data_IF_571680118315
#
_entry.id   IF_571680118315
#
_cell.length_a   1.000
_cell.length_b   1.000
_cell.length_c   1.000
_cell.angle_alpha   90.00
_cell.angle_beta   90.00
_cell.angle_gamma   90.00
#
_symmetry.space_group_name_H-M   'P 1'
#
loop_
_entity.id
_entity.type
_entity.pdbx_description
1 polymer ?
#
# COMPACT_ATOMS: atom_id res chain seq x y z
N UNK A 1 3.45 -21.52 -27.82
CA UNK A 1 4.16 -22.09 -26.67
C UNK A 1 5.05 -20.95 -26.05
N UNK A 2 4.46 -20.74 -24.62
CA UNK A 2 5.32 -19.80 -23.99
C UNK A 2 6.71 -19.98 -24.06
N UNK A 3 7.73 -19.40 -24.06
CA UNK A 3 9.32 -19.53 -23.80
C UNK A 3 9.99 -19.36 -22.57
N UNK A 4 10.61 -19.86 -22.06
CA UNK A 4 11.12 -19.99 -20.88
C UNK A 4 11.42 -18.67 -20.47
N UNK A 5 12.51 -17.71 -21.36
CA UNK A 5 12.74 -16.87 -21.22
C UNK A 5 11.15 -15.73 -20.97
N UNK A 6 9.95 -16.27 -21.50
CA UNK A 6 8.65 -15.47 -21.20
C UNK A 6 8.20 -15.63 -19.55
N UNK A 7 8.65 -16.69 -19.31
CA UNK A 7 8.25 -17.55 -18.06
C UNK A 7 8.83 -16.48 -16.97
N UNK A 8 10.36 -16.56 -17.39
CA UNK A 8 10.90 -15.94 -16.52
C UNK A 8 10.99 -14.49 -16.01
N UNK A 9 10.46 -13.86 -17.39
CA UNK A 9 10.23 -12.04 -16.95
C UNK A 9 9.06 -12.12 -16.55
N UNK A 10 7.99 -12.59 -16.47
CA UNK A 10 6.78 -12.45 -16.34
C UNK A 10 6.93 -12.98 -14.15
N UNK A 11 7.76 -14.17 -14.24
CA UNK A 11 7.54 -14.07 -13.08
C UNK A 11 8.10 -13.04 -11.53
N UNK A 12 9.47 -12.92 -12.76
CA UNK A 12 10.34 -11.07 -12.24
C UNK A 12 9.11 -10.59 -11.98
N UNK A 13 8.62 -10.07 -12.69
CA UNK A 13 7.88 -8.79 -12.82
C UNK A 13 6.51 -8.89 -11.74
N UNK A 14 6.43 -10.25 -11.94
CA UNK A 14 5.05 -10.55 -10.34
C UNK A 14 5.83 -10.01 -9.11
N UNK A 15 7.17 -11.00 -8.99
CA UNK A 15 7.62 -10.88 -7.67
C UNK A 15 8.49 -8.88 -7.55
N UNK A 16 8.83 -8.54 -8.53
CA UNK A 16 8.54 -6.73 -8.31
C UNK A 16 7.84 -6.01 -8.12
N UNK A 17 6.43 -6.45 -8.62
CA UNK A 17 5.07 -6.11 -8.33
C UNK A 17 4.61 -6.16 -6.80
N UNK A 18 4.60 -7.40 -6.01
CA UNK A 18 4.71 -7.68 -4.89
C UNK A 18 5.46 -6.57 -3.75
N UNK A 19 6.94 -6.96 -4.15
CA UNK A 19 7.67 -6.12 -3.74
C UNK A 19 6.81 -4.56 -3.51
N UNK A 20 6.49 -4.33 -4.28
CA UNK A 20 6.00 -2.66 -4.10
C UNK A 20 4.71 -2.62 -3.80
N UNK A 21 3.76 -3.54 -3.59
CA UNK A 21 2.53 -3.29 -2.84
C UNK A 21 2.69 -2.17 -1.76
N UNK A 22 3.65 -3.13 -0.92
CA UNK A 22 3.89 -2.12 0.04
C UNK A 22 4.29 -0.63 -0.24
N UNK A 23 5.12 -0.19 -0.94
CA UNK A 23 5.42 1.44 -1.19
C UNK A 23 4.14 1.86 -1.46
N UNK A 24 3.66 1.03 -2.35
CA UNK A 24 2.31 1.79 -3.32
C UNK A 24 1.02 2.05 -1.93
N UNK A 25 1.44 1.20 -1.12
CA UNK A 25 -0.17 1.12 0.07
C UNK A 25 0.39 2.11 1.03
N UNK A 26 1.75 2.48 1.09
CA UNK A 26 2.09 3.53 2.18
C UNK A 26 2.05 4.66 1.18
N UNK A 27 2.23 4.95 0.11
CA UNK A 27 2.05 6.46 -0.72
C UNK A 27 0.50 6.46 -0.56
N UNK A 28 -0.13 5.64 -1.24
CA UNK A 28 -1.46 5.94 -1.38
C UNK A 28 -2.12 6.19 0.62
N UNK A 29 -1.86 6.31 1.54
CA UNK A 29 -2.31 6.00 2.50
C UNK A 29 -1.52 7.82 3.34
N UNK A 30 -0.18 7.54 2.81
CA UNK A 30 0.54 9.13 2.87
C UNK A 30 -1.12 10.47 1.78
N UNK A 31 -1.16 10.35 1.02
CA UNK A 31 -2.33 11.16 0.18
C UNK A 31 -3.60 11.00 0.52
N UNK A 32 -4.18 9.91 1.25
CA UNK A 32 -5.35 9.77 2.17
C UNK A 32 -5.00 10.86 3.49
N UNK A 33 -4.32 11.00 3.89
CA UNK A 33 -4.01 11.61 5.50
C UNK A 33 -3.69 12.85 4.72
N UNK A 34 -3.09 13.18 4.00
CA UNK A 34 -2.68 14.71 3.40
C UNK A 34 -4.30 15.20 2.72
N UNK A 35 -5.11 14.79 2.69
CA UNK A 35 -6.12 15.19 2.17
C UNK A 35 -7.10 15.47 3.25
N UNK A 36 -6.62 14.83 4.39
CA UNK A 36 -7.30 14.70 5.76
C UNK A 36 -6.50 16.23 6.91
N UNK A 37 -5.82 16.19 6.53
CA UNK A 37 -4.61 16.89 7.46
C UNK A 37 -4.92 18.34 7.90
N UNK A 38 -6.01 18.88 7.79
CA UNK A 38 -6.79 19.97 7.89
C UNK A 38 -7.36 19.30 9.36
N UNK A 39 -8.01 18.64 9.24
CA UNK A 39 -9.00 17.90 9.74
C UNK A 39 -8.72 17.24 11.20
N UNK A 40 -7.54 16.71 11.35
CA UNK A 40 -6.58 15.54 12.15
C UNK A 40 -5.69 16.81 13.01
N UNK A 41 -5.53 17.67 12.40
CA UNK A 41 -4.85 19.10 12.92
C UNK A 41 -6.04 19.50 14.23
N UNK A 42 -7.08 20.14 13.90
CA UNK A 42 -8.22 20.68 14.28
C UNK A 42 -8.73 19.76 15.13
N UNK A 43 -8.79 18.18 14.98
CA UNK A 43 -9.48 17.13 15.91
C UNK A 43 -8.25 17.06 16.99
N UNK A 44 -6.92 17.13 16.97
CA UNK A 44 -5.84 16.55 17.46
C UNK A 44 -5.57 15.21 17.53
N UNK A 45 -5.93 14.57 16.13
CA UNK A 45 -5.86 13.20 16.09
C UNK A 45 -4.61 12.92 15.60
N UNK A 46 -4.20 11.94 16.84
CA UNK A 46 -2.50 11.51 15.68
C UNK A 46 -2.48 10.49 14.56
N UNK A 47 -1.77 11.55 13.62
CA UNK A 47 -1.28 11.07 12.69
C UNK A 47 -0.90 9.45 12.96
N UNK A 48 0.32 9.41 13.42
CA UNK A 48 0.61 7.51 13.50
C UNK A 48 -0.66 6.74 13.91
N UNK A 49 -1.60 7.27 14.54
CA UNK A 49 -2.52 6.12 15.03
C UNK A 49 -3.28 5.80 13.59
N UNK A 50 -3.87 6.68 12.55
CA UNK A 50 -4.24 7.07 11.84
C UNK A 50 -4.08 6.45 10.53
N UNK A 51 -2.53 6.71 10.64
CA UNK A 51 -1.75 5.73 9.71
C UNK A 51 -1.84 4.23 9.66
N UNK A 52 -1.71 4.06 10.80
CA UNK A 52 -1.79 2.54 11.24
C UNK A 52 -3.25 1.67 11.12
N UNK A 53 -4.26 2.52 11.74
CA UNK A 53 -5.94 2.60 11.23
C UNK A 53 -5.99 2.09 9.71
N UNK A 54 -5.54 3.07 9.04
CA UNK A 54 -5.53 3.10 7.63
C UNK A 54 -5.01 1.97 7.08
N UNK A 55 -3.84 1.30 7.41
CA UNK A 55 -2.50 0.80 6.88
C UNK A 55 -3.53 -0.65 7.49
N UNK A 56 -4.01 -1.16 8.49
CA UNK A 56 -4.67 -2.36 8.79
C UNK A 56 -5.99 -2.31 8.20
N UNK A 57 -6.84 -1.18 7.68
CA UNK A 57 -7.77 -1.97 6.82
C UNK A 57 -7.66 -1.78 5.56
N UNK A 58 -6.90 -1.13 4.66
CA UNK A 58 -5.97 -1.25 3.30
C UNK A 58 -6.14 -2.77 3.33
N UNK A 59 -5.19 -2.88 4.39
CA UNK A 59 -4.69 -4.67 4.28
C UNK A 59 -5.41 -5.90 4.55
N UNK A 60 -6.45 -5.74 5.29
CA UNK A 60 -7.49 -6.56 5.21
C UNK A 60 -8.59 -6.08 4.16
N UNK A 61 -8.92 -5.45 3.23
CA UNK A 61 -9.54 -5.06 2.32
C UNK A 61 -9.04 -5.58 0.78
N UNK A 62 -7.93 -5.66 1.02
CA UNK A 62 -6.74 -5.90 -0.53
C UNK A 62 -6.52 -7.75 -0.26
N UNK A 63 -6.75 -8.13 0.74
CA UNK A 63 -6.28 -9.38 1.74
C UNK A 63 -4.72 -9.84 1.15
N UNK A 64 -4.32 -8.73 1.35
CA UNK A 64 -2.43 -8.54 1.88
C UNK A 64 -2.44 -9.36 2.87
N UNK A 65 -1.07 -10.13 2.70
CA UNK A 65 -0.49 -10.39 3.48
C UNK A 65 0.54 -9.86 3.23
N UNK A 66 1.16 -9.38 5.01
CA UNK A 66 2.29 -8.32 5.28
C UNK A 66 3.09 -9.40 6.01
#
# INVERSE_FOLDING_TARGET
MVSKEQLLQEAEQIILDELMVEDRLNEEIRELLKKYESEIERSKLDYRKLFEMTKQKLVKQRNLVL
#
